data_IF_612386854459
#
_entry.id   IF_612386854459
#
_cell.length_a   1.000
_cell.length_b   1.000
_cell.length_c   1.000
_cell.angle_alpha   90.00
_cell.angle_beta   90.00
_cell.angle_gamma   90.00
#
_symmetry.space_group_name_H-M   'P 1'
#
loop_
_entity.id
_entity.type
_entity.pdbx_description
1 polymer ?
#
# COMPACT_ATOMS: atom_id res chain seq x y z
N UNK A 1 10.27 29.00 3.97
CA UNK A 1 9.53 28.22 4.68
C UNK A 1 10.15 26.89 5.47
N UNK A 2 10.14 26.70 6.44
CA UNK A 2 10.70 25.73 7.46
C UNK A 2 9.84 24.36 6.46
N UNK A 3 11.08 23.80 5.97
CA UNK A 3 10.94 22.55 5.54
C UNK A 3 10.70 21.33 6.57
N UNK A 4 9.57 21.53 6.50
CA UNK A 4 8.62 20.05 8.21
C UNK A 4 9.60 19.30 7.46
N UNK A 5 10.13 18.67 7.58
CA UNK A 5 10.83 16.79 7.38
C UNK A 5 9.35 16.11 7.64
N UNK A 6 9.30 15.87 6.36
CA UNK A 6 7.74 14.71 6.33
C UNK A 6 8.33 13.60 7.15
N UNK A 7 7.18 12.76 8.08
CA UNK A 7 7.17 12.32 8.80
C UNK A 7 7.77 10.51 8.36
N UNK A 8 8.94 10.34 8.43
CA UNK A 8 9.43 8.93 8.42
C UNK A 8 8.50 7.75 8.78
N UNK A 9 8.48 6.83 7.76
CA UNK A 9 7.52 5.25 8.43
C UNK A 9 8.84 4.24 8.88
N UNK A 10 8.87 3.83 10.34
CA UNK A 10 10.09 3.22 11.06
C UNK A 10 9.40 2.35 11.59
N UNK A 11 10.19 1.10 12.09
CA UNK A 11 9.81 0.54 13.06
C UNK A 11 11.40 0.23 14.33
N UNK A 12 11.58 -0.61 15.11
CA UNK A 12 12.56 -0.68 15.98
C UNK A 12 12.03 -2.34 17.01
N UNK A 13 12.86 -3.20 16.83
CA UNK A 13 13.38 -4.73 16.88
C UNK A 13 11.38 -5.31 17.00
N UNK A 14 11.13 -5.19 15.66
CA UNK A 14 9.78 -6.07 15.56
C UNK A 14 9.81 -7.49 15.44
N UNK A 15 9.09 -8.07 16.24
CA UNK A 15 8.95 -9.46 16.80
C UNK A 15 7.74 -10.05 16.44
N UNK A 16 7.41 -11.29 15.79
CA UNK A 16 5.83 -11.65 16.08
C UNK A 16 6.21 -12.81 15.33
N UNK A 17 5.47 -14.25 16.55
CA UNK A 17 5.31 -15.33 16.14
C UNK A 17 4.21 -15.73 15.98
N UNK A 18 4.20 -17.17 15.32
CA UNK A 18 2.74 -17.43 15.03
C UNK A 18 2.93 -19.51 15.22
N UNK A 19 2.17 -20.11 16.53
CA UNK A 19 2.33 -21.22 17.15
C UNK A 19 3.99 -21.84 16.93
N UNK A 20 4.47 -20.89 17.53
CA UNK A 20 6.10 -21.01 17.67
C UNK A 20 7.08 -20.70 16.22
N UNK A 21 6.73 -20.24 14.84
CA UNK A 21 6.88 -20.22 14.30
C UNK A 21 7.62 -18.40 14.36
N UNK A 22 8.54 -18.06 13.90
CA UNK A 22 9.42 -16.23 13.92
C UNK A 22 8.56 -16.36 12.69
N UNK A 23 7.95 -15.40 12.28
CA UNK A 23 7.74 -14.75 11.16
C UNK A 23 8.25 -13.32 11.16
N UNK A 24 8.37 -12.65 12.13
CA UNK A 24 9.75 -11.40 12.17
C UNK A 24 10.42 -11.39 13.15
N UNK A 25 12.01 -11.53 13.13
CA UNK A 25 12.66 -11.23 14.16
C UNK A 25 13.57 -10.24 14.26
N UNK A 26 13.16 -9.58 15.40
CA UNK A 26 14.01 -8.09 15.56
C UNK A 26 14.01 -7.11 14.90
N UNK A 27 12.86 -6.80 13.54
CA UNK A 27 13.26 -6.31 12.31
C UNK A 27 13.23 -4.81 12.58
N UNK A 28 13.84 -4.14 12.07
CA UNK A 28 14.64 -2.56 11.94
C UNK A 28 14.57 -2.18 11.19
N UNK A 29 13.94 -1.10 10.51
CA UNK A 29 13.76 -0.22 9.59
C UNK A 29 13.17 1.07 9.68
N UNK A 30 13.48 1.99 8.66
CA UNK A 30 12.75 3.46 8.32
C UNK A 30 12.98 3.46 7.21
N UNK A 31 11.77 3.56 6.85
CA UNK A 31 11.54 4.01 5.35
C UNK A 31 11.94 5.71 4.91
N UNK A 32 12.20 5.56 3.59
CA UNK A 32 12.48 6.81 2.84
C UNK A 32 11.12 7.70 3.12
N UNK A 33 11.47 9.28 3.54
CA UNK A 33 9.97 9.64 3.43
C UNK A 33 9.39 9.98 2.35
N UNK A 34 9.79 9.88 0.88
CA UNK A 34 9.40 9.59 -0.78
C UNK A 34 9.91 8.72 -1.25
N UNK A 35 9.47 8.40 -1.90
CA UNK A 35 10.31 7.21 -2.92
C UNK A 35 9.52 6.00 -3.12
N UNK A 36 10.08 5.01 -4.33
CA UNK A 36 9.48 3.85 -4.16
C UNK A 36 10.63 2.47 -3.61
N UNK A 37 9.87 1.70 -2.80
CA UNK A 37 10.83 0.99 -1.75
C UNK A 37 10.34 -0.44 -2.33
N UNK A 38 10.68 -1.52 -2.74
CA UNK A 38 10.68 -3.34 -3.24
C UNK A 38 10.90 -3.70 -2.21
N UNK A 39 9.83 -4.25 -1.37
CA UNK A 39 9.94 -5.29 -0.17
C UNK A 39 9.96 -6.76 -1.06
N UNK A 40 11.31 -7.46 -1.37
CA UNK A 40 11.57 -8.47 -1.88
C UNK A 40 11.91 -9.29 -0.56
N UNK A 41 11.88 -10.82 -1.33
CA UNK A 41 11.96 -12.13 0.18
C UNK A 41 11.77 -12.95 -0.78
N UNK A 42 12.18 -14.61 -0.12
CA UNK A 42 11.17 -15.97 -1.09
C UNK A 42 9.66 -15.60 0.09
N UNK A 43 9.10 -16.77 0.05
CA UNK A 43 7.61 -17.15 0.31
C UNK A 43 8.22 -17.53 1.68
N UNK A 44 7.40 -16.67 2.90
CA UNK A 44 7.65 -17.25 4.44
C UNK A 44 8.51 -16.57 4.56
N UNK A 45 9.01 -15.60 4.10
CA UNK A 45 10.23 -14.89 4.33
C UNK A 45 9.53 -13.23 5.72
N UNK A 46 8.42 -12.92 5.91
CA UNK A 46 7.81 -12.54 6.67
C UNK A 46 7.25 -11.02 6.39
N UNK A 47 7.63 -10.58 5.08
CA UNK A 47 6.76 -9.63 4.35
C UNK A 47 5.59 -8.69 4.25
N UNK A 48 4.30 -10.10 4.05
CA UNK A 48 3.12 -9.47 4.86
C UNK A 48 2.59 -9.55 5.78
N UNK A 49 3.46 -10.25 6.93
CA UNK A 49 3.48 -10.17 8.01
C UNK A 49 4.11 -8.75 8.59
N UNK A 50 5.33 -8.44 8.23
CA UNK A 50 5.02 -7.00 7.98
C UNK A 50 4.65 -5.97 8.19
N UNK A 51 3.97 -6.09 6.57
CA UNK A 51 2.91 -5.02 6.40
C UNK A 51 1.56 -5.26 7.70
N UNK A 52 1.18 -6.25 7.29
CA UNK A 52 0.24 -6.32 8.90
C UNK A 52 0.60 -5.77 9.87
N UNK A 53 1.48 -5.43 10.18
CA UNK A 53 2.13 -4.91 11.77
C UNK A 53 2.11 -4.17 11.74
N UNK A 54 2.61 -3.00 10.10
CA UNK A 54 3.07 -1.58 10.48
C UNK A 54 1.03 -0.60 9.95
N UNK A 55 0.66 -1.81 9.22
CA UNK A 55 -1.04 -1.14 9.24
C UNK A 55 -1.88 -1.84 10.23
N UNK A 56 -1.49 -2.36 11.86
CA UNK A 56 -2.21 -2.48 12.35
C UNK A 56 -3.46 -3.77 12.65
N UNK A 57 -3.02 -4.54 11.37
CA UNK A 57 -3.64 -5.66 11.15
C UNK A 57 -3.32 -6.52 12.17
N UNK A 58 -2.31 -6.72 12.62
CA UNK A 58 -1.03 -7.67 13.63
C UNK A 58 -0.69 -6.76 14.52
N UNK A 59 -0.89 -7.15 15.83
CA UNK A 59 0.09 -6.71 17.00
C UNK A 59 1.31 -7.44 17.06
N UNK A 60 2.40 -7.02 17.01
CA UNK A 60 3.84 -7.37 17.50
C UNK A 60 4.05 -8.06 18.20
N UNK A 61 4.77 -8.83 18.99
CA UNK A 61 4.56 -9.41 20.06
C UNK A 61 5.95 -8.82 21.06
N UNK A 62 6.61 -8.28 20.59
CA UNK A 62 8.00 -7.29 20.96
C UNK A 62 7.89 -5.92 19.81
N UNK A 63 9.24 -4.91 20.22
CA UNK A 63 9.44 -3.88 19.61
C UNK A 63 8.15 -2.53 19.40
N UNK A 64 8.32 -2.00 18.52
CA UNK A 64 7.31 -0.63 18.54
C UNK A 64 7.77 -0.44 16.49
N UNK A 65 6.25 0.21 16.75
CA UNK A 65 6.65 1.12 15.49
C UNK A 65 6.03 2.95 15.23
N UNK A 66 6.69 3.16 14.47
CA UNK A 66 6.02 4.95 14.24
C UNK A 66 5.79 5.16 12.79
N UNK A 67 5.26 6.80 13.05
CA UNK A 67 5.62 7.64 12.04
C UNK A 67 6.11 9.01 12.33
N UNK A 68 6.90 9.39 12.07
CA UNK A 68 7.76 10.56 12.34
C UNK A 68 7.80 10.08 14.19
N UNK A 69 8.03 10.81 15.14
CA UNK A 69 8.05 10.92 16.11
C UNK A 69 6.54 10.08 16.72
N UNK A 70 6.19 9.98 16.10
CA UNK A 70 4.40 9.22 16.49
C UNK A 70 4.39 7.76 17.09
N UNK A 71 4.14 7.00 17.99
CA UNK A 71 4.43 5.64 17.90
C UNK A 71 2.72 5.34 17.36
N UNK A 72 2.66 4.18 16.79
CA UNK A 72 1.37 3.50 15.97
C UNK A 72 1.18 2.17 16.88
N UNK A 73 2.12 1.75 17.64
CA UNK A 73 1.82 0.35 18.13
C UNK A 73 0.64 0.11 19.12
N UNK A 74 0.19 -0.82 18.41
CA UNK A 74 -1.35 -1.28 19.15
C UNK A 74 -2.28 -0.12 18.96
N UNK A 75 -1.94 1.03 18.09
CA UNK A 75 -3.19 1.56 17.41
C UNK A 75 -4.28 0.47 16.05
N UNK A 76 -5.57 0.65 16.55
CA UNK A 76 -6.42 0.22 15.34
C UNK A 76 -5.94 0.53 13.89
N UNK A 77 -6.24 -0.52 13.14
CA UNK A 77 -6.30 -0.08 11.63
C UNK A 77 -6.50 1.00 10.70
N UNK A 78 -8.19 1.38 11.32
CA UNK A 78 -9.21 2.72 10.91
C UNK A 78 -7.96 3.98 11.42
N UNK A 79 -7.45 4.15 12.40
CA UNK A 79 -6.70 5.23 13.26
C UNK A 79 -5.41 5.01 12.31
N UNK A 80 -4.59 4.51 12.33
CA UNK A 80 -2.85 4.09 11.19
C UNK A 80 -3.57 4.50 10.18
N UNK A 81 -4.76 4.14 9.43
CA UNK A 81 -5.38 4.62 8.01
C UNK A 81 -5.34 5.94 8.08
N UNK A 82 -5.98 6.71 8.88
CA UNK A 82 -6.51 8.22 8.95
C UNK A 82 -4.60 8.85 9.33
N UNK A 83 -4.01 8.60 9.70
CA UNK A 83 -2.45 9.09 9.50
C UNK A 83 -2.26 9.40 8.12
N UNK A 84 -2.65 8.56 7.24
CA UNK A 84 -2.43 8.14 5.93
C UNK A 84 -1.26 7.51 5.10
N UNK A 85 -1.82 6.08 6.39
CA UNK A 85 -1.13 5.19 5.45
C UNK A 85 -2.55 4.37 5.05
N UNK A 86 -2.01 4.07 3.66
CA UNK A 86 -2.65 3.15 2.76
C UNK A 86 -2.26 1.94 2.46
N UNK A 87 -3.32 0.88 2.41
CA UNK A 87 -2.75 -0.45 2.17
C UNK A 87 -3.49 -0.83 0.97
N UNK A 88 -3.22 -1.27 0.24
CA UNK A 88 -4.16 -3.13 -0.96
C UNK A 88 -4.06 -4.38 -0.09
N UNK A 89 -4.56 -5.05 -0.33
CA UNK A 89 -4.59 -6.81 0.16
C UNK A 89 -4.21 -6.96 -0.72
N UNK A 90 -3.76 -8.40 -1.00
CA UNK A 90 -3.54 -9.17 -1.64
C UNK A 90 -4.47 -9.70 -2.43
N UNK A 91 -6.33 -10.03 -1.95
CA UNK A 91 -7.23 -10.32 -1.98
C UNK A 91 -7.57 -9.11 -1.98
N UNK A 92 -8.63 -8.73 -3.82
CA UNK A 92 -8.65 -7.42 -3.95
C UNK A 92 -9.53 -6.48 -3.31
N UNK A 93 -10.37 -7.40 -2.20
CA UNK A 93 -11.45 -6.84 -1.29
C UNK A 93 -12.26 -5.49 -2.09
N UNK A 94 -12.67 -6.06 -3.29
CA UNK A 94 -13.58 -5.00 -4.29
C UNK A 94 -15.27 -5.79 -4.08
N UNK A 95 -16.04 -4.76 -4.04
CA UNK A 95 -17.50 -5.38 -4.20
C UNK A 95 -17.84 -5.63 -5.69
N UNK A 96 -18.02 -6.95 -5.83
CA UNK A 96 -18.03 -7.17 -7.24
C UNK A 96 -19.24 -6.64 -7.86
N UNK A 97 -20.61 -6.72 -7.23
CA UNK A 97 -21.73 -6.29 -7.60
C UNK A 97 -22.03 -4.51 -7.67
N UNK A 98 -21.05 -3.76 -7.00
CA UNK A 98 -21.03 -2.52 -6.88
C UNK A 98 -20.51 -1.78 -8.11
N UNK A 99 -20.39 -1.29 -8.93
CA UNK A 99 -20.03 -0.20 -9.77
C UNK A 99 -18.65 0.27 -8.99
N UNK A 100 -17.61 1.00 -10.34
CA UNK A 100 -16.55 0.89 -10.29
C UNK A 100 -16.43 2.09 -8.96
N UNK A 101 -16.92 3.03 -9.53
CA UNK A 101 -17.11 4.50 -9.09
C UNK A 101 -17.60 4.22 -7.16
N UNK A 102 -18.48 3.84 -7.29
CA UNK A 102 -19.20 3.43 -6.05
C UNK A 102 -17.93 2.62 -4.38
N UNK A 103 -17.05 1.67 -5.66
CA UNK A 103 -16.01 1.18 -4.70
C UNK A 103 -15.14 2.29 -4.59
N UNK A 104 -14.46 3.15 -5.17
CA UNK A 104 -13.61 4.34 -4.63
C UNK A 104 -14.61 4.93 -3.69
N UNK A 105 -15.73 5.51 -4.17
CA UNK A 105 -15.99 6.12 -2.91
C UNK A 105 -16.37 5.72 -1.61
N UNK A 106 -16.81 4.31 -1.70
CA UNK A 106 -16.33 4.00 -0.34
C UNK A 106 -15.35 3.61 0.38
N UNK A 107 -14.32 3.47 -0.08
CA UNK A 107 -12.62 3.84 0.50
C UNK A 107 -12.32 5.89 0.72
N UNK A 108 -13.16 6.28 0.49
CA UNK A 108 -12.94 7.41 1.15
C UNK A 108 -13.47 7.33 2.66
N UNK A 109 -12.62 8.57 3.56
CA UNK A 109 -12.37 8.67 4.80
C UNK A 109 -13.57 9.90 4.78
N UNK A 110 -13.95 9.45 6.06
CA UNK A 110 -14.71 10.88 7.21
C UNK A 110 -16.32 11.42 6.32
N UNK A 111 -16.43 10.31 5.46
CA UNK A 111 -17.84 10.51 4.82
C UNK A 111 -19.13 10.88 5.98
N UNK A 112 -19.84 12.13 5.68
CA UNK A 112 -20.61 12.85 6.39
C UNK A 112 -21.98 11.93 6.65
N UNK A 113 -22.21 11.52 5.48
CA UNK A 113 -23.24 10.08 5.32
C UNK A 113 -23.23 9.15 6.34
N UNK A 114 -22.21 8.60 7.15
CA UNK A 114 -21.84 7.53 8.07
C UNK A 114 -22.65 7.87 9.46
N UNK A 115 -22.48 9.64 9.50
CA UNK A 115 -22.97 9.85 10.85
C UNK A 115 -24.40 9.95 10.97
N UNK A 116 -24.72 9.27 11.57
CA UNK A 116 -26.42 9.33 11.99
C UNK A 116 -26.99 10.63 12.04
N UNK A 117 -26.47 11.76 12.93
CA UNK A 117 -27.04 13.22 12.43
C UNK A 117 -27.14 13.36 11.67
N UNK A 118 -25.77 14.04 10.39
CA UNK A 118 -26.13 14.20 9.47
C UNK A 118 -26.57 13.57 8.23
N UNK A 119 -26.70 12.28 8.38
CA UNK A 119 -27.50 11.64 7.42
C UNK A 119 -28.87 12.04 7.44
N UNK A 120 -29.89 12.14 8.54
CA UNK A 120 -31.42 12.07 9.35
C UNK A 120 -31.60 13.50 9.14
N UNK A 121 -30.82 14.42 8.91
CA UNK A 121 -30.81 15.72 9.01
C UNK A 121 -30.61 16.79 7.07
N UNK A 122 -29.67 15.44 6.31
CA UNK A 122 -29.37 15.98 4.96
C UNK A 122 -28.21 16.84 4.55
N UNK A 123 -27.72 17.91 6.26
CA UNK A 123 -27.07 19.15 5.98
C UNK A 123 -25.62 19.03 5.79
N UNK A 124 -25.44 19.65 4.08
CA UNK A 124 -24.11 19.50 3.70
C UNK A 124 -24.03 18.07 2.81
N UNK A 125 -24.49 16.97 3.26
CA UNK A 125 -24.23 15.47 2.65
C UNK A 125 -24.40 15.76 0.96
N UNK A 126 -25.30 17.06 0.48
CA UNK A 126 -25.16 16.47 -1.25
C UNK A 126 -23.89 17.12 -2.05
N UNK A 127 -23.69 18.66 -0.56
CA UNK A 127 -22.09 19.07 -1.16
C UNK A 127 -21.14 18.32 -1.49
N UNK A 128 -21.09 17.43 0.06
CA UNK A 128 -20.25 16.63 -0.04
C UNK A 128 -19.92 15.38 -1.14
N UNK A 129 -20.84 14.81 -1.19
CA UNK A 129 -20.90 13.78 -1.92
C UNK A 129 -20.79 14.10 -3.44
N UNK A 130 -21.19 15.27 -4.09
CA UNK A 130 -20.79 16.23 -5.15
C UNK A 130 -19.15 16.09 -5.01
N UNK A 131 -18.47 16.66 -4.07
CA UNK A 131 -16.95 16.73 -3.99
C UNK A 131 -16.74 15.18 -4.33
N UNK A 132 -16.69 14.13 -3.25
CA UNK A 132 -16.23 13.02 -3.30
C UNK A 132 -16.42 12.22 -4.64
N UNK A 133 -17.09 12.44 -5.24
CA UNK A 133 -18.10 12.14 -6.40
C UNK A 133 -16.58 12.60 -7.62
N UNK A 134 -16.34 14.00 -7.71
CA UNK A 134 -15.52 14.79 -8.14
C UNK A 134 -14.02 14.05 -8.42
N UNK A 135 -13.56 13.78 -6.91
CA UNK A 135 -12.26 12.92 -6.85
C UNK A 135 -12.47 11.52 -6.99
N UNK A 136 -13.25 10.89 -6.29
CA UNK A 136 -13.13 9.45 -7.02
C UNK A 136 -13.15 9.56 -8.95
N UNK A 137 -13.66 10.42 -9.56
CA UNK A 137 -13.12 10.36 -10.77
C UNK A 137 -12.25 10.66 -11.30
N UNK A 138 -11.14 11.97 -10.42
CA UNK A 138 -10.35 11.70 -10.76
C UNK A 138 -8.98 10.74 -10.45
N UNK A 139 -9.13 9.57 -9.48
CA UNK A 139 -8.66 8.76 -9.03
C UNK A 139 -8.64 7.74 -10.42
N UNK A 140 -10.21 7.25 -10.66
CA UNK A 140 -10.53 6.85 -11.53
C UNK A 140 -9.55 7.12 -12.81
N UNK A 141 -9.64 9.06 -13.73
CA UNK A 141 -9.04 8.97 -14.55
C UNK A 141 -7.46 8.68 -14.33
N UNK A 142 -6.91 8.53 -13.48
CA UNK A 142 -5.59 8.54 -13.10
C UNK A 142 -4.81 7.02 -13.50
N UNK A 143 -6.11 6.14 -13.06
CA UNK A 143 -5.88 4.98 -13.40
C UNK A 143 -6.13 4.32 -14.60
N UNK A 144 -6.87 5.12 -15.45
CA UNK A 144 -7.79 4.94 -16.80
C UNK A 144 -8.83 4.18 -16.48
N UNK A 145 -9.42 4.24 -15.83
CA UNK A 145 -10.77 3.30 -15.27
C UNK A 145 -12.03 4.47 -15.58
N UNK A 146 -11.80 5.50 -16.13
CA UNK A 146 -12.94 6.59 -15.66
C UNK A 146 -14.52 6.09 -16.95
N UNK A 147 -14.30 5.86 -17.60
CA UNK A 147 -14.95 5.12 -19.01
C UNK A 147 -15.95 4.45 -18.06
N UNK A 148 -15.12 3.36 -17.17
CA UNK A 148 -15.73 2.20 -16.72
C UNK A 148 -16.34 2.37 -15.24
N UNK A 149 -16.24 3.48 -15.10
CA UNK A 149 -16.94 4.28 -13.83
C UNK A 149 -18.39 3.51 -13.50
N UNK A 150 -19.45 3.17 -14.49
CA UNK A 150 -20.59 2.47 -14.07
C UNK A 150 -20.52 1.47 -14.33
N UNK A 151 -19.57 0.38 -14.71
CA UNK A 151 -19.85 -0.92 -14.68
C UNK A 151 -19.67 -1.43 -13.63
N UNK A 152 -20.04 -2.70 -13.21
CA UNK A 152 -20.04 -3.22 -11.96
C UNK A 152 -18.26 -3.55 -11.71
N UNK A 153 -18.02 -3.67 -10.82
CA UNK A 153 -16.38 -3.93 -10.48
C UNK A 153 -15.93 -6.10 -10.94
N UNK A 154 -16.90 -6.54 -10.85
CA UNK A 154 -16.19 -7.97 -10.90
C UNK A 154 -16.61 -8.19 -12.93
N UNK A 155 -17.03 -7.25 -13.84
CA UNK A 155 -16.89 -6.84 -15.23
C UNK A 155 -15.42 -6.51 -15.63
N UNK A 156 -14.79 -6.23 -14.45
CA UNK A 156 -13.11 -6.31 -14.71
C UNK A 156 -12.24 -7.19 -15.33
N UNK A 157 -11.47 -7.21 -16.30
CA UNK A 157 -10.51 -8.10 -15.91
C UNK A 157 -9.77 -7.73 -14.69
N UNK A 158 -8.87 -8.74 -14.33
CA UNK A 158 -7.83 -8.87 -13.22
C UNK A 158 -7.05 -7.77 -13.02
N UNK A 159 -6.50 -7.60 -14.06
CA UNK A 159 -5.65 -6.22 -13.95
C UNK A 159 -6.02 -4.66 -14.15
N UNK A 160 -7.20 -4.50 -14.24
CA UNK A 160 -8.44 -3.06 -14.43
C UNK A 160 -9.03 -3.53 -12.84
N UNK A 161 -9.18 -4.88 -12.24
CA UNK A 161 -9.27 -5.01 -10.70
C UNK A 161 -8.48 -4.26 -9.81
N UNK A 162 -7.05 -5.21 -10.40
CA UNK A 162 -5.35 -4.05 -9.57
C UNK A 162 -5.57 -2.89 -9.83
N UNK A 163 -6.00 -1.93 -10.88
CA UNK A 163 -6.27 -0.58 -11.02
C UNK A 163 -6.95 -0.58 -10.54
N UNK A 164 -8.34 -0.42 -10.21
CA UNK A 164 -9.10 -0.33 -9.03
C UNK A 164 -9.07 -0.14 -7.76
N UNK A 165 -8.34 -1.05 -7.00
CA UNK A 165 -7.72 -1.47 -6.06
C UNK A 165 -6.63 -0.31 -5.40
N UNK A 166 -6.08 0.08 -6.48
CA UNK A 166 -4.90 1.43 -6.72
C UNK A 166 -6.05 2.43 -6.59
N UNK A 167 -7.02 2.90 -7.25
CA UNK A 167 -7.74 4.01 -6.87
C UNK A 167 -8.70 4.12 -5.40
N UNK A 168 -8.74 2.87 -5.02
CA UNK A 168 -9.82 2.63 -3.58
C UNK A 168 -8.33 3.05 -2.72
N UNK A 169 -7.27 2.26 -3.22
CA UNK A 169 -6.09 3.05 -2.08
C UNK A 169 -5.50 4.51 -1.91
N UNK A 170 -5.47 5.26 -3.20
CA UNK A 170 -5.47 6.34 -3.48
C UNK A 170 -6.83 7.37 -2.93
N UNK A 171 -7.84 6.80 -2.76
CA UNK A 171 -9.21 7.83 -2.06
C UNK A 171 -8.65 7.43 -1.15
N UNK A 172 -8.12 6.88 -0.58
CA UNK A 172 -8.22 7.19 1.02
C UNK A 172 -7.54 8.04 1.89
N UNK A 173 -6.81 8.87 0.88
CA UNK A 173 -6.09 10.26 0.91
C UNK A 173 -4.59 9.30 1.09
N UNK A 174 -4.42 7.98 1.43
CA UNK A 174 -2.41 7.90 1.83
C UNK A 174 -1.82 8.73 1.39
N UNK A 175 -0.70 8.96 1.96
CA UNK A 175 0.77 9.47 1.74
C UNK A 175 1.38 8.69 1.47
N UNK A 176 1.49 7.15 2.07
CA UNK A 176 2.30 6.09 2.43
C UNK A 176 1.17 5.11 1.59
N UNK A 177 1.79 4.18 0.65
CA UNK A 177 1.23 3.36 0.11
C UNK A 177 1.81 2.10 0.16
N UNK A 178 0.92 0.71 0.85
CA UNK A 178 2.12 -0.51 1.19
C UNK A 178 0.96 -1.47 0.24
N UNK A 179 1.77 -1.61 -1.04
CA UNK A 179 0.80 -2.93 -2.15
C UNK A 179 1.20 -3.74 -1.86
N UNK A 180 0.62 -5.03 -1.94
CA UNK A 180 0.93 -6.27 -1.77
C UNK A 180 0.45 -6.72 -3.17
N UNK A 181 1.86 -7.46 -4.48
CA UNK A 181 1.95 -7.80 -5.19
C UNK A 181 1.04 -6.63 -6.44
N UNK A 182 1.14 -5.82 -6.58
CA UNK A 182 0.70 -5.05 -7.35
C UNK A 182 0.52 -5.11 -8.94
N UNK A 183 1.56 -5.90 -9.29
CA UNK A 183 1.51 -6.70 -10.44
C UNK A 183 1.36 -7.84 -10.85
N UNK A 184 1.38 -8.72 -9.64
CA UNK A 184 1.45 -10.38 -9.89
C UNK A 184 0.08 -10.99 -10.62
N UNK A 185 0.29 -12.10 -11.32
CA UNK A 185 -1.07 -11.86 -12.70
C UNK A 185 -1.41 -11.28 -13.60
N UNK A 186 -0.81 -10.16 -13.51
CA UNK A 186 -1.30 -8.81 -14.29
C UNK A 186 -0.40 -9.02 -15.86
N UNK A 187 -1.36 -9.09 -17.31
CA UNK A 187 -0.87 -8.90 -18.55
C UNK A 187 0.51 -7.88 -18.77
N UNK A 188 1.64 -7.78 -19.41
CA UNK A 188 2.57 -7.33 -19.30
C UNK A 188 2.40 -5.63 -19.53
N UNK A 189 1.37 -5.59 -20.72
CA UNK A 189 1.18 -4.12 -21.05
C UNK A 189 0.79 -3.54 -19.71
N UNK A 190 -0.16 -4.38 -18.86
CA UNK A 190 -0.54 -3.54 -17.64
C UNK A 190 0.32 -3.15 -16.65
N UNK A 191 1.19 -4.29 -16.86
CA UNK A 191 2.38 -4.05 -15.90
C UNK A 191 3.27 -2.39 -16.21
N UNK A 192 3.50 -2.64 -16.93
CA UNK A 192 3.77 -1.02 -17.91
C UNK A 192 3.30 -0.01 -17.15
N UNK A 193 1.83 -0.25 -17.33
CA UNK A 193 1.20 0.80 -16.68
C UNK A 193 0.90 1.51 -15.33
N UNK A 194 1.03 0.24 -14.69
CA UNK A 194 0.78 0.16 -12.99
C UNK A 194 2.35 0.31 -12.64
N UNK A 195 3.17 0.44 -13.43
CA UNK A 195 4.56 0.82 -12.64
C UNK A 195 5.04 1.98 -13.00
N UNK A 196 4.59 2.80 -14.12
CA UNK A 196 4.56 4.27 -14.55
C UNK A 196 3.31 5.32 -13.49
N UNK A 197 2.37 4.68 -13.20
CA UNK A 197 1.35 4.79 -12.34
C UNK A 197 2.44 5.25 -10.62
N UNK A 198 3.25 4.17 -10.42
CA UNK A 198 4.22 4.25 -8.83
C UNK A 198 4.99 4.89 -8.99
N UNK A 199 5.68 5.83 -10.26
CA UNK A 199 6.43 6.49 -10.55
C UNK A 199 6.03 8.22 -10.65
N UNK A 200 4.85 8.14 -11.05
CA UNK A 200 3.83 9.33 -11.03
C UNK A 200 3.97 9.49 -9.22
N UNK A 201 3.40 8.40 -8.85
CA UNK A 201 2.34 8.78 -7.27
C UNK A 201 4.26 9.12 -6.20
N UNK A 202 5.24 8.46 -6.65
CA UNK A 202 6.69 8.55 -5.97
C UNK A 202 6.94 10.66 -6.50
N UNK A 203 6.74 10.90 -7.67
CA UNK A 203 6.98 12.29 -7.90
C UNK A 203 5.84 13.30 -7.72
N UNK A 204 4.67 12.94 -7.14
CA UNK A 204 4.13 13.54 -6.45
C UNK A 204 3.84 13.67 -4.59
N UNK A 205 5.36 13.04 -4.87
CA UNK A 205 6.35 13.32 -3.52
C UNK A 205 5.37 11.98 -2.36
N UNK A 206 5.02 11.22 -2.88
CA UNK A 206 4.27 9.64 -1.73
C UNK A 206 5.93 8.67 -1.65
N UNK A 207 5.61 8.34 -0.44
CA UNK A 207 6.35 7.34 -0.27
C UNK A 207 5.17 5.81 -0.58
N UNK A 208 5.91 5.32 -1.83
CA UNK A 208 5.19 3.86 -2.32
C UNK A 208 6.07 2.68 -1.51
N UNK A 209 5.33 1.48 -0.73
CA UNK A 209 6.46 0.51 -0.75
C UNK A 209 5.14 -1.00 -1.00
N UNK A 210 5.84 -1.67 -1.61
CA UNK A 210 5.40 -2.82 -2.60
C UNK A 210 6.09 -3.88 -2.28
N UNK A 211 5.75 -5.13 -2.26
CA UNK A 211 5.94 -6.59 -2.37
C UNK A 211 5.76 -7.16 -3.37
N UNK A 212 6.78 -7.56 -4.19
CA UNK A 212 6.68 -8.26 -5.68
C UNK A 212 8.23 -9.21 -5.36
N UNK A 213 7.41 -10.00 -6.28
CA UNK A 213 8.40 -11.10 -6.64
C UNK A 213 9.06 -11.27 -8.14
N UNK A 214 8.61 -10.49 -8.74
CA UNK A 214 8.88 -10.16 -10.24
C UNK A 214 10.30 -9.21 -10.13
N UNK A 215 11.62 -9.54 -10.29
CA UNK A 215 12.96 -8.88 -10.02
C UNK A 215 12.94 -7.71 -11.05
N UNK A 216 12.21 -8.07 -12.47
CA UNK A 216 12.24 -6.72 -13.55
C UNK A 216 11.26 -5.91 -13.29
N UNK A 217 10.40 -6.06 -12.69
CA UNK A 217 9.53 -4.61 -12.23
C UNK A 217 10.23 -3.89 -11.21
N UNK A 218 10.78 -4.94 -10.00
CA UNK A 218 11.39 -4.23 -8.85
C UNK A 218 12.67 -3.42 -9.50
N UNK A 219 13.48 -3.98 -10.33
CA UNK A 219 14.83 -3.21 -10.67
C UNK A 219 14.38 -1.98 -11.79
N UNK A 220 12.90 -2.02 -12.35
CA UNK A 220 13.03 -0.51 -12.97
C UNK A 220 11.78 0.17 -12.58
N UNK A 221 11.94 0.21 -11.33
CA UNK A 221 10.55 1.01 -10.42
C UNK A 221 11.40 1.62 -9.12
N UNK A 222 12.00 0.70 -8.23
CA UNK A 222 12.38 0.86 -7.07
C UNK A 222 13.70 1.75 -7.08
N UNK A 223 13.61 2.47 -6.45
CA UNK A 223 15.20 3.51 -5.57
C UNK A 223 15.32 3.23 -4.56
N UNK A 224 14.54 1.93 -3.64
CA UNK A 224 15.34 1.00 -2.66
C UNK A 224 14.85 -0.17 -2.59
N UNK A 225 15.56 -1.13 -2.21
CA UNK A 225 15.29 -2.51 -2.36
C UNK A 225 15.79 -2.89 -0.71
N UNK A 226 14.30 -3.76 -0.17
CA UNK A 226 14.75 -4.09 1.19
C UNK A 226 14.52 -5.38 1.00
N UNK A 227 14.86 -6.58 1.35
CA UNK A 227 15.73 -7.69 1.60
C UNK A 227 14.88 -8.53 2.62
N UNK A 228 13.94 -8.87 2.75
CA UNK A 228 13.87 -10.11 3.83
C UNK A 228 14.02 -11.33 3.47
N UNK A 229 14.21 -12.38 4.54
CA UNK A 229 14.21 -13.65 4.51
C UNK A 229 14.81 -14.43 6.23
N UNK A 230 13.67 -15.02 6.59
CA UNK A 230 13.44 -16.02 7.39
C UNK A 230 12.77 -15.21 8.56
N UNK A 231 12.05 -13.99 8.15
CA UNK A 231 11.85 -12.83 9.32
C UNK A 231 12.72 -11.77 9.54
N UNK A 232 13.56 -11.54 9.19
CA UNK A 232 14.95 -10.81 9.22
C UNK A 232 15.36 -10.04 7.99
N UNK A 233 15.49 -8.51 8.21
CA UNK A 233 15.96 -7.99 7.21
C UNK A 233 17.58 -8.35 6.80
N UNK A 234 18.10 -8.68 5.32
CA UNK A 234 19.27 -9.67 5.20
C UNK A 234 20.12 -8.29 4.09
N UNK A 235 19.35 -7.82 3.55
CA UNK A 235 19.96 -6.85 3.14
C UNK A 235 18.97 -5.71 2.61
N UNK A 236 20.11 -4.03 2.55
CA UNK A 236 18.77 -3.08 1.90
C UNK A 236 20.02 -2.41 0.91
N UNK A 237 19.54 -1.46 -0.07
CA UNK A 237 20.34 -0.66 -0.90
C UNK A 237 19.23 -0.42 -2.22
N UNK A 238 20.51 0.08 -2.79
CA UNK A 238 20.00 0.43 -4.44
C UNK A 238 19.26 -1.36 -5.32
N UNK A 239 18.49 -0.71 -6.17
CA UNK A 239 18.57 -2.32 -6.55
C UNK A 239 19.80 -2.80 -7.65
N UNK A 240 20.53 -1.63 -8.45
CA UNK A 240 21.48 -2.39 -8.89
C UNK A 240 22.82 -3.28 -7.91
N UNK A 241 22.77 -2.08 -6.62
CA UNK A 241 23.70 -3.06 -5.49
C UNK A 241 23.17 -4.28 -4.89
N UNK A 242 21.81 -4.21 -4.72
CA UNK A 242 21.48 -5.33 -4.08
C UNK A 242 20.83 -6.56 -4.59
N UNK A 243 20.67 -6.78 -5.85
CA UNK A 243 20.07 -7.45 -7.13
C UNK A 243 21.14 -8.00 -7.49
N UNK A 244 22.32 -7.61 -7.15
CA UNK A 244 23.76 -8.33 -8.04
C UNK A 244 24.60 -9.04 -7.34
N UNK A 245 23.68 -9.37 -5.87
CA UNK A 245 24.55 -10.11 -4.64
C UNK A 245 24.03 -11.30 -5.30
N UNK A 246 25.39 -12.70 -5.02
CA UNK A 246 25.23 -13.79 -5.23
C UNK A 246 24.05 -14.38 -4.51
N UNK A 247 24.24 -14.49 -3.46
CA UNK A 247 23.58 -14.79 -2.07
C UNK A 247 21.83 -13.91 -2.06
N UNK A 248 21.58 -13.34 -2.61
CA UNK A 248 20.16 -12.56 -2.67
C UNK A 248 19.37 -13.28 -4.48
N UNK A 249 20.06 -13.58 -5.35
CA UNK A 249 19.87 -13.98 -6.82
C UNK A 249 19.80 -15.51 -6.37
N UNK A 250 20.87 -16.42 -5.62
CA UNK A 250 20.49 -17.33 -5.20
C UNK A 250 19.35 -18.23 -4.37
N UNK A 251 18.49 -17.56 -3.17
CA UNK A 251 17.45 -17.01 -2.25
C UNK A 251 16.39 -17.35 -3.41
N UNK A 252 16.32 -16.87 -4.55
CA UNK A 252 15.05 -16.38 -5.56
C UNK A 252 15.46 -17.50 -6.82
N UNK A 253 16.28 -17.98 -7.03
CA UNK A 253 16.31 -18.77 -8.11
C UNK A 253 16.44 -20.30 -7.88
N UNK A 254 16.37 -20.46 -6.67
CA UNK A 254 16.48 -21.44 -5.65
C UNK A 254 15.27 -22.64 -5.41
#
# INVERSE_FOLDING_TARGET
>A
MIDVARPSLGCEGLSKSFDGTQALQDVRLEFPATGIVALIGPNGAGKTTLLNVLTGFLRPDAGRFFLGERELTGLAPHRIARLGIARTFQDLRLISQVPVLENVLLARPNQKGERLLPALLRFGVAQEESRNREQAMRWLRFVGLDQKASEAAGELSYGQQKLLTLACCLASEGRILLLDEPVAGVHPDMVSQILDLLRQLRDQGRLVVFIEHDIAAVRHVADLVIVMDEGRIIAQGRPGEVLERPEIMEAYVG
#
